data_IF_962060173322
#
_entry.id   IF_962060173322
#
_cell.length_a   1.000
_cell.length_b   1.000
_cell.length_c   1.000
_cell.angle_alpha   90.00
_cell.angle_beta   90.00
_cell.angle_gamma   90.00
#
_symmetry.space_group_name_H-M   'P 1'
#
loop_
_entity.id
_entity.type
_entity.pdbx_description
1 polymer ?
#
# COMPACT_ATOMS: atom_id res chain seq x y z
N UNK A 1 17.79 7.61 -18.01
CA UNK A 1 16.55 7.03 -18.36
C UNK A 1 16.98 5.31 -18.13
N UNK A 2 16.54 4.67 -17.02
CA UNK A 2 16.77 3.30 -17.17
C UNK A 2 15.35 2.29 -17.56
N UNK A 3 14.61 2.90 -18.26
CA UNK A 3 13.11 2.11 -18.20
C UNK A 3 14.12 1.21 -19.83
N UNK A 4 13.54 0.02 -19.47
CA UNK A 4 13.85 -1.10 -20.68
C UNK A 4 13.08 -0.53 -21.85
N UNK A 5 12.93 -1.47 -22.96
CA UNK A 5 12.28 -1.55 -24.01
C UNK A 5 10.68 -1.73 -24.04
N UNK A 6 10.42 -2.80 -22.80
CA UNK A 6 9.42 -3.75 -22.71
C UNK A 6 8.74 -3.01 -21.37
N UNK A 7 9.03 -2.08 -21.18
CA UNK A 7 8.66 -0.97 -20.15
C UNK A 7 8.85 -1.05 -18.87
N UNK A 8 9.46 -1.85 -18.03
CA UNK A 8 10.48 -2.21 -16.85
C UNK A 8 11.29 -0.84 -16.27
N UNK A 9 11.34 -0.58 -15.35
CA UNK A 9 12.15 -0.02 -14.87
C UNK A 9 13.05 -0.19 -13.67
N UNK A 10 14.13 0.40 -13.55
CA UNK A 10 14.66 -0.27 -12.25
C UNK A 10 15.67 -1.17 -12.11
N UNK A 11 16.14 -1.56 -10.81
CA UNK A 11 17.05 -2.89 -11.33
C UNK A 11 16.19 -3.96 -11.16
N UNK A 12 16.52 -4.83 -12.08
CA UNK A 12 15.59 -6.16 -12.48
C UNK A 12 16.35 -7.25 -11.00
N UNK A 13 15.66 -7.48 -10.28
CA UNK A 13 15.66 -7.92 -8.47
C UNK A 13 14.99 -9.17 -8.85
N UNK A 14 15.20 -10.56 -8.48
CA UNK A 14 14.10 -12.16 -8.42
C UNK A 14 14.38 -12.38 -7.06
N UNK A 15 13.33 -12.75 -6.46
CA UNK A 15 13.13 -13.83 -5.50
C UNK A 15 12.68 -15.14 -5.79
N UNK A 16 13.21 -15.83 -5.63
CA UNK A 16 12.68 -17.40 -6.08
C UNK A 16 11.75 -17.55 -7.33
N UNK A 17 12.76 -16.86 -8.21
CA UNK A 17 12.15 -16.95 -9.34
C UNK A 17 11.35 -15.91 -10.07
N UNK A 18 10.80 -14.56 -9.12
CA UNK A 18 9.81 -14.29 -9.43
C UNK A 18 10.52 -12.86 -9.03
N UNK A 19 9.72 -11.55 -10.08
CA UNK A 19 10.66 -10.55 -9.65
C UNK A 19 10.03 -9.79 -8.35
N UNK A 20 10.85 -9.06 -7.99
CA UNK A 20 10.68 -8.35 -6.59
C UNK A 20 10.26 -6.77 -7.08
N UNK A 21 9.10 -6.76 -7.09
CA UNK A 21 8.31 -5.30 -7.49
C UNK A 21 8.62 -4.14 -6.49
N UNK A 22 8.53 -4.09 -5.06
CA UNK A 22 8.64 -3.67 -4.03
C UNK A 22 8.91 -2.08 -4.40
N UNK A 23 10.57 -2.31 -4.59
CA UNK A 23 11.09 -1.13 -4.82
C UNK A 23 10.74 -0.13 -5.69
N UNK A 24 10.05 -0.94 -6.94
CA UNK A 24 8.99 0.14 -7.81
C UNK A 24 7.96 0.82 -7.39
N UNK A 25 7.44 0.15 -6.79
CA UNK A 25 6.37 0.94 -6.00
C UNK A 25 6.87 2.10 -4.95
N UNK A 26 7.66 2.34 -4.50
CA UNK A 26 8.27 3.38 -3.57
C UNK A 26 8.65 4.18 -4.76
N UNK A 27 9.11 4.03 -5.60
CA UNK A 27 9.27 4.92 -7.12
C UNK A 27 8.84 5.39 -7.78
N UNK A 28 7.60 4.80 -7.85
CA UNK A 28 6.12 4.96 -8.48
C UNK A 28 5.18 6.35 -7.27
N UNK A 29 5.62 6.24 -6.13
CA UNK A 29 5.06 7.42 -5.18
C UNK A 29 5.92 8.25 -5.33
N UNK A 30 7.38 8.64 -6.04
CA UNK A 30 8.66 9.84 -5.84
C UNK A 30 7.83 9.89 -7.39
N UNK A 31 7.63 9.40 -8.44
CA UNK A 31 7.12 9.93 -9.32
C UNK A 31 5.72 10.47 -9.34
N UNK A 32 4.64 10.34 -8.76
CA UNK A 32 3.89 10.83 -8.76
C UNK A 32 3.84 12.48 -8.14
N UNK A 33 4.51 12.15 -6.53
CA UNK A 33 4.88 13.93 -6.22
C UNK A 33 5.50 14.44 -7.15
N UNK A 34 6.74 13.68 -7.83
CA UNK A 34 7.40 14.68 -8.78
C UNK A 34 6.56 15.46 -10.29
N UNK A 35 5.35 14.77 -10.48
CA UNK A 35 4.91 14.94 -11.28
C UNK A 35 3.45 16.12 -10.64
N UNK A 36 3.11 16.18 -9.80
CA UNK A 36 2.30 16.48 -9.05
C UNK A 36 2.85 18.01 -8.96
N UNK A 37 4.01 18.10 -8.83
CA UNK A 37 5.02 19.29 -8.80
C UNK A 37 5.20 20.19 -9.61
N UNK A 38 5.93 19.09 -10.64
CA UNK A 38 6.36 20.30 -12.19
C UNK A 38 5.19 19.67 -13.42
N UNK A 39 4.58 18.34 -12.96
CA UNK A 39 3.92 18.39 -14.42
C UNK A 39 4.44 17.68 -15.53
N UNK A 40 5.82 16.92 -15.25
CA UNK A 40 6.58 16.60 -16.48
C UNK A 40 5.83 15.41 -17.17
N UNK A 41 5.30 15.40 -18.38
CA UNK A 41 4.54 14.54 -19.14
C UNK A 41 5.50 13.17 -19.07
N UNK A 42 6.91 13.28 -18.79
CA UNK A 42 7.74 12.05 -19.21
C UNK A 42 7.11 10.98 -18.01
N UNK A 43 7.16 11.37 -16.61
CA UNK A 43 6.46 10.92 -16.01
C UNK A 43 5.33 9.93 -15.78
N UNK A 44 4.05 10.05 -17.14
CA UNK A 44 3.21 9.65 -17.07
C UNK A 44 3.45 8.63 -18.51
N UNK A 45 4.47 9.29 -19.35
CA UNK A 45 4.99 7.86 -20.42
C UNK A 45 5.94 6.83 -19.46
N UNK A 46 6.70 7.20 -18.51
CA UNK A 46 6.86 6.09 -17.74
C UNK A 46 6.45 5.03 -16.89
N UNK A 47 5.41 5.86 -16.62
CA UNK A 47 3.86 4.78 -15.39
C UNK A 47 3.33 3.97 -16.45
N UNK A 48 2.86 4.68 -17.40
CA UNK A 48 2.27 4.05 -18.71
C UNK A 48 2.78 3.14 -19.11
N UNK A 49 4.11 2.91 -19.53
CA UNK A 49 4.89 1.74 -20.27
C UNK A 49 4.95 0.84 -19.03
N UNK A 50 5.59 1.08 -17.80
CA UNK A 50 5.51 -0.03 -16.85
C UNK A 50 4.14 -0.65 -15.96
N UNK A 51 2.95 0.37 -16.59
CA UNK A 51 2.05 -0.68 -15.86
C UNK A 51 1.29 -1.17 -17.29
N UNK A 52 1.81 -1.30 -18.68
CA UNK A 52 1.46 -2.05 -19.40
C UNK A 52 2.43 -3.22 -19.62
N UNK A 53 3.37 -2.96 -19.20
CA UNK A 53 4.39 -4.70 -18.88
C UNK A 53 4.00 -5.05 -17.20
N UNK A 54 3.27 -4.36 -16.67
CA UNK A 54 2.60 -5.19 -15.24
C UNK A 54 1.64 -6.33 -15.88
N UNK A 55 0.74 -5.19 -16.78
CA UNK A 55 -0.49 -6.08 -17.53
C UNK A 55 -0.08 -7.57 -18.20
N UNK A 56 0.76 -7.61 -19.31
CA UNK A 56 1.27 -8.13 -19.82
C UNK A 56 2.39 -9.46 -19.37
N UNK A 57 2.65 -9.28 -18.12
CA UNK A 57 3.30 -9.85 -17.25
C UNK A 57 2.83 -11.21 -16.65
N UNK A 58 3.31 -12.29 -16.49
CA UNK A 58 2.72 -13.70 -16.34
C UNK A 58 2.12 -13.46 -15.29
N UNK A 59 1.11 -13.81 -15.02
CA UNK A 59 0.07 -13.66 -13.99
C UNK A 59 0.45 -14.49 -12.64
N UNK A 60 0.93 -15.93 -13.17
CA UNK A 60 1.63 -17.11 -11.81
C UNK A 60 2.75 -16.69 -11.60
N UNK A 61 3.35 -15.35 -12.02
CA UNK A 61 4.80 -14.66 -11.71
C UNK A 61 4.32 -13.32 -11.24
N UNK A 62 3.35 -12.55 -11.26
CA UNK A 62 2.84 -11.59 -10.83
C UNK A 62 2.77 -11.30 -9.34
N UNK A 63 3.43 -10.70 -8.69
CA UNK A 63 3.09 -10.20 -6.85
C UNK A 63 3.39 -11.43 -6.23
N UNK A 64 4.41 -12.35 -6.50
CA UNK A 64 4.66 -13.96 -5.74
C UNK A 64 5.37 -13.61 -4.70
N UNK A 65 6.22 -12.43 -4.59
CA UNK A 65 7.19 -12.37 -3.75
C UNK A 65 6.21 -12.01 -2.13
N UNK A 66 6.64 -12.31 -0.92
CA UNK A 66 5.58 -11.96 0.32
C UNK A 66 5.66 -10.61 0.07
N UNK A 67 6.47 -9.86 0.26
CA UNK A 67 6.51 -8.38 0.16
C UNK A 67 5.58 -7.53 -0.95
N UNK A 68 5.75 -8.21 -2.18
CA UNK A 68 4.67 -7.44 -3.13
C UNK A 68 3.43 -7.62 -2.74
N UNK A 69 3.01 -8.94 -2.50
CA UNK A 69 1.76 -9.53 -2.30
C UNK A 69 1.34 -8.53 -1.34
N UNK A 70 1.56 -8.43 0.10
CA UNK A 70 1.23 -7.54 1.29
C UNK A 70 0.96 -6.39 0.89
N UNK A 71 1.64 -5.25 0.12
CA UNK A 71 2.04 -4.70 0.08
C UNK A 71 1.22 -3.81 -1.27
N UNK A 72 0.69 -5.09 -1.99
CA UNK A 72 0.27 -4.45 -3.15
C UNK A 72 -0.99 -3.57 -3.34
N UNK A 73 -1.06 -3.29 -2.39
CA UNK A 73 -2.10 -1.71 -2.22
C UNK A 73 -1.18 -0.12 -2.85
N UNK A 74 -0.12 -0.47 -2.59
CA UNK A 74 0.92 0.74 -2.96
C UNK A 74 0.64 0.66 -4.29
N UNK A 75 0.77 -0.07 -5.32
CA UNK A 75 0.85 -0.69 -6.39
C UNK A 75 -0.27 -0.13 -7.08
N UNK A 76 -1.24 -0.56 -6.30
CA UNK A 76 -2.94 -1.05 -6.69
C UNK A 76 -3.41 0.78 -6.79
N UNK A 77 -2.93 1.84 -5.59
CA UNK A 77 -2.98 3.07 -5.22
C UNK A 77 -2.24 3.92 -6.54
N UNK A 78 -1.22 3.61 -7.40
CA UNK A 78 -0.58 3.78 -8.14
C UNK A 78 -1.22 3.94 -9.10
N UNK A 79 -1.99 2.82 -9.92
CA UNK A 79 -2.55 2.59 -10.67
C UNK A 79 -3.61 3.23 -10.82
N UNK A 80 -4.40 3.50 -10.08
CA UNK A 80 -5.63 4.54 -10.10
C UNK A 80 -5.56 5.82 -10.01
N UNK A 81 -4.18 6.67 -9.47
CA UNK A 81 -3.71 7.76 -9.34
C UNK A 81 -3.24 7.84 -11.38
N UNK A 82 -2.79 7.13 -11.97
CA UNK A 82 -2.98 7.43 -13.48
C UNK A 82 -3.81 7.19 -13.70
N UNK A 83 -4.85 6.16 -13.70
CA UNK A 83 -6.43 6.44 -14.15
C UNK A 83 -6.60 7.58 -14.09
N UNK A 84 -6.76 8.59 -12.95
CA UNK A 84 -7.49 9.48 -12.62
C UNK A 84 -6.60 10.70 -13.18
N UNK A 85 -5.64 10.72 -14.28
CA UNK A 85 -4.76 11.88 -15.02
C UNK A 85 -5.27 11.11 -16.34
N UNK A 86 -5.22 10.30 -16.85
CA UNK A 86 -5.07 9.70 -18.39
C UNK A 86 -6.72 8.85 -18.72
N UNK A 87 -7.32 8.57 -17.94
CA UNK A 87 -8.67 7.95 -18.04
C UNK A 87 -8.55 6.91 -18.93
N UNK A 88 -7.52 6.37 -18.92
CA UNK A 88 -7.13 4.99 -19.77
C UNK A 88 -7.76 3.25 -19.03
N UNK A 89 -8.87 3.36 -19.63
CA UNK A 89 -9.46 2.00 -18.99
C UNK A 89 -8.97 0.64 -18.44
N UNK A 90 -7.75 0.40 -19.26
CA UNK A 90 -7.10 -0.80 -19.35
C UNK A 90 -6.08 -0.75 -18.02
N UNK A 91 -6.12 -0.03 -17.22
CA UNK A 91 -5.47 0.58 -15.66
C UNK A 91 -6.09 -0.28 -15.00
N UNK A 92 -7.83 -0.02 -14.93
CA UNK A 92 -8.67 -0.52 -13.53
C UNK A 92 -8.44 -2.05 -14.51
N UNK A 93 -8.33 -2.75 -15.94
CA UNK A 93 -7.77 -4.53 -15.99
C UNK A 93 -6.40 -4.72 -14.90
N UNK A 94 -5.66 -3.75 -14.93
CA UNK A 94 -4.70 -3.76 -14.01
C UNK A 94 -4.94 -3.77 -12.60
N UNK A 95 -5.43 -3.08 -12.36
CA UNK A 95 -6.11 -2.88 -10.65
C UNK A 95 -6.72 -4.42 -10.50
N UNK A 96 -7.70 -5.06 -11.22
CA UNK A 96 -8.31 -6.28 -11.28
C UNK A 96 -6.87 -7.17 -11.11
N UNK A 97 -6.56 -7.18 -12.00
CA UNK A 97 -5.20 -8.22 -11.82
C UNK A 97 -4.19 -7.85 -10.24
N UNK A 98 -3.74 -6.86 -9.96
CA UNK A 98 -3.17 -6.33 -8.48
C UNK A 98 -3.97 -6.92 -7.43
N UNK A 99 -5.51 -6.50 -7.66
CA UNK A 99 -6.64 -7.38 -6.50
C UNK A 99 -6.46 -8.82 -5.99
N UNK A 100 -6.24 -9.65 -7.18
CA UNK A 100 -6.19 -11.06 -7.30
C UNK A 100 -5.04 -11.65 -6.68
N UNK A 101 -3.69 -10.78 -6.97
CA UNK A 101 -2.51 -11.18 -6.34
C UNK A 101 -2.17 -10.31 -4.97
N UNK A 102 -3.49 -9.67 -4.48
CA UNK A 102 -2.17 -9.10 -2.79
C UNK A 102 -3.05 -10.27 -2.09
N UNK A 103 -2.61 -9.77 -0.80
CA UNK A 103 -3.30 -10.84 0.38
C UNK A 103 -4.38 -10.11 1.06
N UNK A 104 -5.44 -10.77 1.38
CA UNK A 104 -6.41 -11.22 1.93
C UNK A 104 -6.40 -10.33 3.05
N UNK A 105 -6.63 -8.45 3.09
CA UNK A 105 -7.05 -7.57 3.75
C UNK A 105 -8.38 -7.44 4.63
N UNK A 106 -9.35 -7.87 3.64
CA UNK A 106 -10.56 -8.18 3.71
C UNK A 106 -11.09 -9.15 5.11
N UNK A 107 -10.71 -9.25 6.22
CA UNK A 107 -10.70 -10.13 7.13
C UNK A 107 -11.38 -9.99 8.54
N UNK A 108 -12.09 -10.96 9.41
CA UNK A 108 -12.65 -10.45 10.53
C UNK A 108 -11.95 -10.55 11.52
N UNK A 109 -10.66 -11.39 11.61
CA UNK A 109 -10.02 -12.31 12.85
C UNK A 109 -8.55 -11.92 12.98
N UNK A 110 -8.06 -12.45 11.69
CA UNK A 110 -6.71 -12.87 11.63
C UNK A 110 -5.75 -11.84 10.25
N UNK A 111 -5.32 -11.08 10.75
CA UNK A 111 -4.11 -10.15 9.67
C UNK A 111 -3.25 -11.19 8.99
N UNK A 112 -3.08 -11.08 7.59
CA UNK A 112 -2.19 -11.54 7.07
C UNK A 112 -0.96 -11.43 7.28
N UNK A 113 -0.84 -10.64 7.93
CA UNK A 113 1.02 -10.48 8.58
C UNK A 113 1.03 -9.53 9.79
N UNK A 114 2.53 -9.94 10.46
CA UNK A 114 2.17 -9.49 12.03
C UNK A 114 4.15 -8.89 11.67
N UNK A 115 4.59 -8.26 10.41
CA UNK A 115 5.77 -7.48 10.48
C UNK A 115 4.62 -5.96 10.20
N UNK A 116 5.52 -5.19 11.35
CA UNK A 116 5.17 -3.76 11.64
C UNK A 116 5.02 -2.99 10.39
N UNK A 117 5.95 -2.59 9.59
CA UNK A 117 5.74 -2.12 8.44
C UNK A 117 4.57 -2.54 7.09
N UNK A 118 4.24 -3.92 7.20
CA UNK A 118 3.81 -4.46 6.64
C UNK A 118 2.22 -4.65 6.82
N UNK A 119 1.61 -4.06 7.79
CA UNK A 119 0.91 -4.29 8.29
C UNK A 119 0.03 -2.56 8.37
N UNK A 120 0.95 -1.36 8.88
CA UNK A 120 1.05 -0.26 8.29
C UNK A 120 0.66 -0.09 6.95
N UNK A 121 1.05 -0.30 6.17
CA UNK A 121 1.13 0.11 4.65
C UNK A 121 -0.28 -0.86 4.28
N UNK A 122 -0.33 -2.44 4.60
CA UNK A 122 -1.05 -3.37 3.74
C UNK A 122 -2.72 -3.03 4.54
N UNK A 123 -3.01 -2.78 5.66
CA UNK A 123 -4.36 -2.53 6.19
C UNK A 123 -5.54 -1.76 5.34
N UNK A 124 -4.56 -0.39 4.47
CA UNK A 124 -5.40 0.08 3.72
C UNK A 124 -5.76 -0.31 2.48
N UNK A 125 -5.43 -1.22 2.17
CA UNK A 125 -5.75 -1.77 0.67
C UNK A 125 -7.25 -1.37 0.35
N UNK A 126 -8.01 -2.57 1.24
CA UNK A 126 -9.73 -2.47 0.82
C UNK A 126 -10.07 -0.99 0.58
N UNK A 127 -9.75 -0.02 1.23
CA UNK A 127 -10.13 1.35 0.95
C UNK A 127 -9.99 2.23 -0.24
N UNK A 128 -9.15 1.61 -0.83
CA UNK A 128 -7.81 1.95 -2.11
C UNK A 128 -9.01 1.26 -3.01
N UNK A 129 -9.11 0.03 -2.93
CA UNK A 129 -10.09 -0.90 -3.81
C UNK A 129 -11.31 -0.28 -3.71
N UNK A 130 -11.54 0.49 -2.55
CA UNK A 130 -13.23 1.01 -2.63
C UNK A 130 -13.37 2.44 -3.30
N UNK A 131 -11.91 3.36 -3.46
CA UNK A 131 -11.61 4.17 -4.61
C UNK A 131 -12.74 3.53 -5.81
N UNK A 132 -12.43 2.80 -6.59
CA UNK A 132 -13.23 2.06 -7.78
C UNK A 132 -14.53 1.62 -7.51
N UNK A 133 -14.58 0.10 -6.57
CA UNK A 133 -15.90 -0.40 -6.44
C UNK A 133 -17.00 0.20 -5.58
N UNK A 134 -16.81 1.18 -5.10
CA UNK A 134 -17.64 1.76 -3.89
C UNK A 134 -18.47 0.64 -3.35
N UNK A 135 -17.91 -0.56 -2.68
CA UNK A 135 -18.37 -2.13 -2.07
C UNK A 135 -18.12 -0.97 -0.87
N UNK A 136 -19.06 -0.48 0.03
CA UNK A 136 -19.05 -0.45 1.77
C UNK A 136 -18.32 -1.59 2.46
N UNK A 137 -18.33 -2.43 2.10
CA UNK A 137 -17.80 -3.91 2.75
C UNK A 137 -15.78 -3.85 2.84
N UNK A 138 -15.41 -3.07 1.51
CA UNK A 138 -13.97 -2.55 1.30
C UNK A 138 -13.71 -1.72 2.53
N UNK A 139 -14.30 -0.30 2.41
CA UNK A 139 -14.29 0.42 3.50
C UNK A 139 -14.38 0.00 4.96
N UNK A 140 -15.43 -0.71 5.29
CA UNK A 140 -15.89 -1.18 6.63
C UNK A 140 -14.24 -2.36 6.89
N UNK A 141 -13.53 -2.71 5.85
CA UNK A 141 -12.67 -4.21 6.41
C UNK A 141 -11.56 -3.25 6.72
N UNK A 142 -11.35 -1.86 6.27
CA UNK A 142 -10.34 -0.77 6.38
C UNK A 142 -10.58 -0.50 7.98
N UNK A 143 -11.44 0.40 7.89
CA UNK A 143 -11.77 0.16 9.68
C UNK A 143 -11.23 -0.25 10.81
N UNK A 144 -11.95 -1.91 10.17
CA UNK A 144 -11.87 -2.86 11.21
C UNK A 144 -10.66 -3.71 11.02
N UNK A 145 -9.28 -3.38 10.21
CA UNK A 145 -8.50 -4.25 10.14
C UNK A 145 -7.34 -3.01 11.26
N UNK A 146 -7.96 -1.50 10.98
CA UNK A 146 -7.02 -0.51 12.12
C UNK A 146 -7.52 -0.67 13.36
N UNK A 147 -8.58 -1.28 13.77
CA UNK A 147 -9.30 -1.92 15.32
C UNK A 147 -8.83 -2.95 15.36
N UNK A 148 -8.73 -4.04 14.75
CA UNK A 148 -8.46 -5.16 14.80
C UNK A 148 -6.82 -5.48 15.47
N UNK A 149 -5.83 -5.11 14.20
CA UNK A 149 -4.50 -4.11 14.79
C UNK A 149 -4.37 -4.18 16.54
N UNK A 150 -4.90 -2.98 16.95
CA UNK A 150 -4.41 -2.26 18.06
C UNK A 150 -5.22 -3.46 18.98
N UNK A 151 -6.21 -3.94 18.74
CA UNK A 151 -7.04 -4.98 19.71
C UNK A 151 -6.09 -6.04 20.10
N UNK A 152 -5.03 -6.79 18.69
CA UNK A 152 -4.51 -7.97 19.29
C UNK A 152 -3.20 -7.73 18.91
N UNK A 153 -1.81 -6.87 19.38
CA UNK A 153 -0.95 -5.99 19.27
C UNK A 153 -0.54 -5.16 19.94
N UNK A 154 -1.70 -4.56 20.63
CA UNK A 154 -1.80 -3.46 21.76
C UNK A 154 -1.76 -1.73 20.75
N UNK A 155 -1.74 -0.96 21.55
CA UNK A 155 -1.83 0.71 20.97
C UNK A 155 -0.60 1.58 22.37
N UNK A 156 0.66 1.59 21.84
CA UNK A 156 1.31 2.18 22.86
C UNK A 156 0.72 4.03 22.83
N UNK A 157 1.07 5.17 23.90
CA UNK A 157 0.74 6.27 23.73
C UNK A 157 1.43 6.85 22.66
N UNK A 158 0.60 7.69 21.90
CA UNK A 158 1.01 8.16 20.33
C UNK A 158 0.27 7.81 19.63
N UNK A 159 -0.55 7.01 19.43
CA UNK A 159 -1.76 6.55 18.71
C UNK A 159 -1.47 4.83 17.85
N UNK A 160 0.10 4.83 17.76
CA UNK A 160 0.58 3.41 16.36
C UNK A 160 0.46 2.30 17.57
N UNK A 161 0.29 0.98 16.82
CA UNK A 161 0.00 0.19 17.54
C UNK A 161 1.22 -0.46 17.92
N UNK A 162 1.19 -2.03 19.14
CA UNK A 162 2.42 -2.26 19.45
C UNK A 162 3.42 -3.18 18.00
N UNK A 163 4.48 -2.99 18.31
CA UNK A 163 5.60 -3.92 17.13
C UNK A 163 6.89 -2.95 17.28
N UNK A 164 7.87 -3.77 17.96
CA UNK A 164 9.20 -3.37 16.88
C UNK A 164 9.39 -3.74 15.24
N UNK A 165 10.18 -4.50 15.15
CA UNK A 165 10.19 -5.30 13.74
C UNK A 165 8.74 -5.88 13.77
N UNK A 166 8.53 -6.61 15.04
CA UNK A 166 7.72 -7.87 14.89
C UNK A 166 6.53 -7.87 16.01
N UNK A 167 5.23 -7.65 15.38
CA UNK A 167 4.12 -7.39 16.50
C UNK A 167 4.00 -8.84 16.80
N UNK A 168 3.58 -8.58 18.18
CA UNK A 168 3.50 -10.57 18.87
C UNK A 168 1.90 -10.26 19.17
N UNK A 169 1.24 -10.98 19.18
CA UNK A 169 -0.10 -11.41 19.20
C UNK A 169 -0.23 -11.85 20.88
N UNK A 170 -1.27 -11.12 21.59
CA UNK A 170 -1.22 -10.98 22.74
C UNK A 170 -0.45 -10.14 23.55
N UNK A 171 0.71 -9.35 23.25
CA UNK A 171 1.80 -8.65 23.80
C UNK A 171 1.08 -6.99 24.11
N UNK A 172 0.28 -6.88 24.51
CA UNK A 172 -0.02 -5.53 25.32
C UNK A 172 0.01 -4.60 25.41
N UNK A 173 1.76 -4.56 26.29
CA UNK A 173 2.58 -3.95 26.98
C UNK A 173 2.31 -2.50 26.14
N UNK A 174 1.83 -1.50 27.21
CA UNK A 174 2.37 -0.12 25.81
C UNK A 174 3.85 0.69 26.17
N UNK A 175 4.50 -0.41 26.98
CA UNK A 175 6.08 0.39 26.92
C UNK A 175 6.86 -0.73 25.52
N UNK A 176 6.27 -1.75 25.19
CA UNK A 176 6.93 -2.09 23.83
C UNK A 176 7.30 -1.33 22.43
N UNK A 177 8.40 -1.84 22.10
CA UNK A 177 9.55 -0.54 21.12
C UNK A 177 8.37 -0.41 20.03
N UNK A 178 8.59 0.54 19.14
CA UNK A 178 7.85 0.72 17.64
C UNK A 178 8.78 0.71 17.00
N UNK A 179 8.90 0.36 15.38
CA UNK A 179 9.53 0.46 14.56
C UNK A 179 9.09 2.18 14.00
N UNK A 180 10.32 2.43 13.68
CA UNK A 180 10.03 4.26 12.76
C UNK A 180 9.00 3.73 11.96
N UNK A 181 9.86 2.68 10.67
CA UNK A 181 9.11 2.75 9.91
C UNK A 181 7.84 2.49 9.56
N UNK A 182 7.63 1.46 10.34
CA UNK A 182 6.28 1.26 10.34
C UNK A 182 5.22 2.68 11.02
N UNK A 183 5.70 3.78 11.51
CA UNK A 183 5.32 5.02 11.86
C UNK A 183 5.01 5.64 10.91
N UNK A 184 6.55 5.84 10.06
CA UNK A 184 6.04 6.46 8.38
C UNK A 184 4.90 5.91 7.47
N UNK A 185 4.97 5.13 7.57
CA UNK A 185 3.83 4.59 6.65
C UNK A 185 2.89 4.10 7.14
N UNK A 186 1.79 4.27 8.86
CA UNK A 186 0.82 4.73 9.48
C UNK A 186 0.31 6.05 8.73
N UNK A 187 1.43 7.12 8.92
CA UNK A 187 1.11 8.22 8.69
C UNK A 187 0.86 8.29 7.17
N UNK A 188 1.81 7.73 6.35
CA UNK A 188 1.40 8.00 4.85
C UNK A 188 0.02 7.32 4.84
N UNK A 189 -0.30 5.89 5.90
CA UNK A 189 -1.93 5.63 5.24
C UNK A 189 -2.75 6.22 5.73
N UNK A 190 -2.78 7.01 6.72
CA UNK A 190 -3.67 7.52 7.62
C UNK A 190 -3.87 9.03 6.46
N UNK A 191 -2.96 10.02 6.20
CA UNK A 191 -3.12 11.00 5.04
C UNK A 191 -3.58 10.44 3.73
N UNK A 192 -3.51 8.90 3.35
CA UNK A 192 -4.72 8.77 2.05
C UNK A 192 -5.78 8.58 2.36
N UNK A 193 -6.14 7.66 3.80
CA UNK A 193 -7.78 7.40 4.23
C UNK A 193 -8.29 8.70 4.19
N UNK A 194 -7.55 9.66 5.10
CA UNK A 194 -8.11 11.12 4.93
C UNK A 194 -8.82 11.48 3.49
N UNK A 195 -7.69 11.40 2.91
CA UNK A 195 -8.22 11.82 1.22
C UNK A 195 -9.64 10.86 0.46
N UNK A 196 -9.43 9.79 1.10
CA UNK A 196 -10.19 8.82 0.52
C UNK A 196 -11.94 9.12 1.11
N UNK A 197 -11.66 9.42 2.60
CA UNK A 197 -13.04 9.26 3.47
C UNK A 197 -13.28 10.44 3.86
N UNK A 198 -12.61 11.26 3.69
CA UNK A 198 -12.86 12.59 4.73
C UNK A 198 -12.90 12.11 6.56
N UNK A 199 -12.65 11.76 6.75
CA UNK A 199 -12.85 11.17 8.12
C UNK A 199 -11.94 11.35 9.19
N UNK A 200 -12.38 12.50 10.36
CA UNK A 200 -11.17 13.42 10.90
C UNK A 200 -10.09 12.61 11.55
N UNK A 201 -10.76 11.11 12.03
CA UNK A 201 -10.00 10.28 12.56
C UNK A 201 -8.16 9.92 11.94
N UNK A 202 -8.49 9.82 10.70
CA UNK A 202 -7.28 9.80 10.07
C UNK A 202 -5.87 10.91 10.37
N UNK A 203 -6.65 12.01 10.29
CA UNK A 203 -5.95 13.48 11.15
C UNK A 203 -5.63 13.20 12.23
N UNK A 204 -6.45 12.92 13.07
CA UNK A 204 -6.17 12.35 14.59
C UNK A 204 -5.15 11.65 14.99
N UNK A 205 -5.24 10.57 14.43
CA UNK A 205 -4.20 9.35 14.56
C UNK A 205 -2.80 9.69 13.47
N UNK A 206 -2.96 10.31 12.14
CA UNK A 206 -1.74 11.04 11.84
C UNK A 206 -0.86 11.38 12.94
N UNK A 207 -1.04 12.73 13.60
CA UNK A 207 -0.88 13.96 14.75
C UNK A 207 -0.37 13.28 15.50
N UNK A 208 -1.28 12.52 16.10
CA UNK A 208 -0.97 11.55 17.52
C UNK A 208 0.62 10.85 17.26
N UNK A 209 0.51 9.97 16.07
CA UNK A 209 2.22 9.43 15.40
C UNK A 209 3.27 10.47 15.11
N UNK A 210 2.74 11.91 14.67
CA UNK A 210 3.71 12.46 14.30
C UNK A 210 4.21 13.23 15.67
N UNK A 211 3.91 13.47 16.84
CA UNK A 211 4.08 14.55 17.61
C UNK A 211 4.17 13.34 18.72
N UNK A 212 4.28 12.40 18.50
CA UNK A 212 4.52 11.42 19.90
C UNK A 212 5.61 10.39 19.54
#
# INVERSE_FOLDING_TARGET
NSQRSDGYFGPWIEKQGNPDLWGNMIMLWCLQTYYEYTTDPRVIELMTNYFKWQLEYPEEKFLKDRWDTIRAGDNLYSVYWLYNITGDEWLLELGKKIQRNTANWRIDSNLPQWHNVDIAQGFREPATRWMQTKDSADLAATYNNFHLVRRIFGQVPGGMFGGDENCRMGYIDPRQGIELCGMVEQMASDELLLRFTGDPMWADNCEDIAFN
#
